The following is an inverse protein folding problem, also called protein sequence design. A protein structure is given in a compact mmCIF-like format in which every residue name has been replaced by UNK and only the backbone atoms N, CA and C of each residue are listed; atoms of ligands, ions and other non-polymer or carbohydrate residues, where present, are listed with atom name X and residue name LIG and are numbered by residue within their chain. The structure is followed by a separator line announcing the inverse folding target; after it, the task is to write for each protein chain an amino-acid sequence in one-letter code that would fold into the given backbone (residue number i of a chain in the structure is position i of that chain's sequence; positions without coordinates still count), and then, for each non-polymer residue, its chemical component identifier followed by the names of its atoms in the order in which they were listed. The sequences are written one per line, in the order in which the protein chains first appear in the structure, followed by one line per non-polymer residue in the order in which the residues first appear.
data_IF_021650936775
#
_entry.id   IF_021650936775
#
_cell.length_a   1.000
_cell.length_b   1.000
_cell.length_c   1.000
_cell.angle_alpha   90.00
_cell.angle_beta   90.00
_cell.angle_gamma   90.00
#
_symmetry.space_group_name_H-M   'P 1'
#
loop_
_entity.id
_entity.type
_entity.pdbx_description
1 polymer ?
#
# COMPACT_ATOMS: atom_id res chain seq x y z
N UNK A 1 17.24 -7.39 -1.61
CA UNK A 1 15.56 -6.90 -2.05
C UNK A 1 15.33 -5.46 -1.16
N UNK A 2 15.34 -4.59 -1.49
CA UNK A 2 15.15 -3.22 -0.68
C UNK A 2 14.03 -2.40 -1.13
N UNK A 3 12.76 -2.58 -0.30
CA UNK A 3 11.74 -1.85 -1.08
C UNK A 3 11.44 -0.50 0.12
N UNK A 4 10.96 0.96 -0.26
CA UNK A 4 11.08 2.24 0.49
C UNK A 4 10.40 3.32 0.01
N UNK A 5 9.31 3.85 0.70
CA UNK A 5 8.58 4.66 0.08
C UNK A 5 9.13 6.01 -0.29
N UNK A 6 8.80 6.45 -1.32
CA UNK A 6 9.88 7.79 -1.63
C UNK A 6 8.41 8.60 -1.46
N UNK A 7 6.98 8.77 -1.40
CA UNK A 7 5.92 10.19 -1.18
C UNK A 7 4.84 8.80 -0.81
N UNK A 8 4.83 8.83 -0.06
CA UNK A 8 3.32 8.66 0.78
C UNK A 8 2.24 9.00 0.05
N UNK A 9 0.88 8.41 0.18
CA UNK A 9 -0.43 9.42 -0.11
C UNK A 9 -0.92 9.81 0.64
N UNK A 10 -1.08 11.36 0.69
CA UNK A 10 -1.19 12.93 1.74
C UNK A 10 -2.78 12.24 1.65
N UNK A 11 -3.72 11.45 1.05
CA UNK A 11 -5.34 11.65 1.17
C UNK A 11 -5.62 10.43 1.98
N UNK A 12 -6.88 10.51 2.71
CA UNK A 12 -7.49 9.00 3.50
C UNK A 12 -7.73 7.90 2.59
N UNK A 13 -7.84 7.31 3.11
CA UNK A 13 -8.58 6.03 2.47
C UNK A 13 -10.09 6.03 2.47
N UNK A 14 -10.44 6.51 3.45
CA UNK A 14 -11.90 6.86 3.36
C UNK A 14 -12.25 8.37 4.40
N UNK A 15 -13.08 8.60 3.70
CA UNK A 15 -13.12 10.06 4.24
C UNK A 15 -13.94 10.43 5.96
N UNK A 16 -13.35 11.31 6.08
CA UNK A 16 -13.23 11.97 7.82
C UNK A 16 -14.90 11.38 8.32
N UNK A 17 -15.66 11.84 7.40
CA UNK A 17 -17.29 12.30 7.50
C UNK A 17 -17.84 10.63 7.57
N UNK A 18 -17.19 9.99 6.49
CA UNK A 18 -17.95 8.02 7.10
C UNK A 18 -17.16 7.97 7.94
N UNK A 19 -15.55 7.77 8.30
CA UNK A 19 -15.74 7.03 9.86
C UNK A 19 -16.53 7.85 10.84
N UNK A 20 -16.57 9.06 10.62
CA UNK A 20 -18.05 9.76 12.19
C UNK A 20 -18.55 8.75 12.00
N UNK A 21 -19.27 8.78 10.83
CA UNK A 21 -20.74 8.21 10.90
C UNK A 21 -20.57 6.72 11.51
N UNK A 22 -19.51 6.18 11.14
CA UNK A 22 -19.22 4.72 11.46
C UNK A 22 -18.87 4.32 13.08
N UNK A 23 -18.49 5.47 13.53
CA UNK A 23 -18.19 5.99 14.95
C UNK A 23 -19.43 6.40 15.75
N UNK A 24 -20.33 6.83 14.71
CA UNK A 24 -21.73 7.48 15.65
C UNK A 24 -21.28 8.63 16.43
N UNK A 25 -20.52 9.43 15.68
CA UNK A 25 -19.88 10.61 16.27
C UNK A 25 -21.05 11.71 15.30
N UNK A 26 -21.06 12.91 15.77
CA UNK A 26 -21.49 13.81 15.05
C UNK A 26 -20.28 14.63 13.93
N UNK A 27 -20.93 15.22 12.74
CA UNK A 27 -20.09 15.41 11.57
C UNK A 27 -19.60 16.42 11.73
N UNK A 28 -20.45 17.39 12.15
CA UNK A 28 -20.11 19.01 12.59
C UNK A 28 -19.57 19.51 13.88
N UNK A 29 -18.81 18.05 14.51
CA UNK A 29 -18.17 18.26 15.21
C UNK A 29 -16.19 17.85 14.79
N UNK A 30 -15.24 19.20 15.26
CA UNK A 30 -14.03 18.24 14.59
C UNK A 30 -13.11 18.22 15.55
N UNK A 31 -13.24 18.12 17.17
CA UNK A 31 -12.65 17.87 18.15
C UNK A 31 -11.47 16.51 17.90
N UNK A 32 -12.05 15.90 17.25
CA UNK A 32 -11.18 14.29 17.50
C UNK A 32 -10.94 13.77 15.93
N UNK A 33 -11.12 15.15 14.77
CA UNK A 33 -10.92 14.68 13.72
C UNK A 33 -8.96 14.19 13.44
N UNK A 34 -8.11 14.76 14.32
CA UNK A 34 -6.46 14.58 13.94
C UNK A 34 -6.52 12.96 14.59
N UNK A 35 -7.18 13.07 15.57
CA UNK A 35 -7.16 11.09 15.80
C UNK A 35 -7.46 10.69 15.26
N UNK A 36 -9.01 10.76 14.76
CA UNK A 36 -9.54 9.88 13.74
C UNK A 36 -8.62 9.79 12.24
N UNK A 37 -8.06 11.29 12.02
CA UNK A 37 -7.34 10.75 10.70
C UNK A 37 -5.79 9.89 11.19
N UNK A 38 -4.98 10.22 12.19
CA UNK A 38 -3.97 8.91 12.72
C UNK A 38 -4.94 7.95 12.43
N UNK A 39 -5.38 7.38 13.31
CA UNK A 39 -6.36 5.63 12.98
C UNK A 39 -6.22 5.52 11.68
N UNK A 40 -7.02 6.71 10.65
CA UNK A 40 -7.52 5.96 9.62
C UNK A 40 -5.88 5.59 8.74
N UNK A 41 -4.91 6.62 9.09
CA UNK A 41 -3.80 5.96 8.13
C UNK A 41 -2.53 4.94 8.77
N UNK A 42 -3.44 5.06 10.31
CA UNK A 42 -2.64 3.53 11.04
C UNK A 42 -3.54 2.14 10.44
N UNK A 43 -5.13 2.18 10.15
CA UNK A 43 -5.58 1.40 9.98
C UNK A 43 -4.86 0.91 8.10
N UNK A 44 -5.27 2.21 7.47
CA UNK A 44 -4.73 1.41 6.26
C UNK A 44 -3.17 1.04 5.95
N UNK A 45 -1.91 1.38 6.84
CA UNK A 45 -1.03 0.98 6.53
C UNK A 45 -0.98 -0.57 7.08
N UNK A 46 -1.98 -0.82 8.09
CA UNK A 46 -2.25 -2.28 8.51
C UNK A 46 -2.86 -2.79 7.28
N UNK A 47 -3.67 -2.46 6.67
CA UNK A 47 -4.48 -3.26 5.54
C UNK A 47 -3.06 -3.31 4.77
N UNK A 48 -2.55 -2.61 4.09
CA UNK A 48 -1.66 -2.87 2.99
C UNK A 48 -0.56 -3.89 3.79
N UNK A 49 -0.21 -3.87 4.86
CA UNK A 49 0.66 -4.80 5.25
C UNK A 49 0.16 -5.96 5.27
N UNK A 50 -1.11 -6.30 5.45
CA UNK A 50 -2.11 -7.77 5.38
C UNK A 50 -1.81 -8.32 3.97
N UNK A 51 -2.55 -7.24 3.41
CA UNK A 51 -2.83 -7.91 1.54
C UNK A 51 -1.61 -8.10 0.98
N UNK A 52 -0.75 -7.30 1.21
CA UNK A 52 0.63 -6.57 0.30
C UNK A 52 0.33 -5.80 -0.77
N UNK A 53 -0.57 -5.03 -0.51
CA UNK A 53 -1.02 -4.15 -1.73
C UNK A 53 -0.56 -2.91 -1.27
N UNK A 54 -0.40 -1.99 -2.51
CA UNK A 54 -0.86 -0.31 -2.22
C UNK A 54 -2.27 -0.07 -1.80
N UNK A 55 -2.68 1.03 -1.32
CA UNK A 55 -3.56 1.39 -1.44
C UNK A 55 -4.64 2.58 -2.36
N UNK A 56 -3.58 3.23 -1.60
CA UNK A 56 -3.72 4.98 -2.99
C UNK A 56 -2.53 4.94 -3.27
N UNK A 57 -2.31 5.69 -4.15
CA UNK A 57 -1.21 6.03 -5.17
C UNK A 57 -0.09 6.45 -3.92
N UNK A 58 0.68 5.91 -4.30
CA UNK A 58 2.32 6.02 -3.73
C UNK A 58 3.56 5.95 -4.60
N UNK A 59 4.28 6.26 -4.22
CA UNK A 59 5.53 6.20 -4.85
C UNK A 59 6.64 5.40 -4.52
N UNK A 60 7.07 4.42 -4.22
CA UNK A 60 8.53 3.68 -3.89
C UNK A 60 9.43 3.27 -4.93
N UNK A 61 10.33 3.07 -3.92
CA UNK A 61 11.75 2.98 -4.94
C UNK A 61 11.92 1.32 -4.34
N UNK A 62 12.55 0.67 -5.31
CA UNK A 62 12.75 -0.90 -5.14
C UNK A 62 14.39 -0.99 -5.33
N UNK A 63 15.16 -0.97 -4.34
CA UNK A 63 16.68 -1.35 -4.42
C UNK A 63 16.93 -2.95 -4.51
N UNK A 64 17.43 -3.62 -5.92
CA UNK A 64 17.69 -5.10 -5.71
C UNK A 64 18.86 -5.41 -6.01
N UNK A 65 19.66 -6.31 -6.54
CA UNK A 65 20.66 -6.82 -7.37
C UNK A 65 19.92 -6.66 -8.88
N UNK A 66 20.82 -6.82 -9.82
CA UNK A 66 20.39 -6.85 -11.25
C UNK A 66 19.51 -8.26 -11.21
N UNK A 67 18.76 -8.85 -11.85
CA UNK A 67 17.98 -9.69 -12.28
C UNK A 67 17.51 -9.30 -13.72
N UNK A 68 17.84 -10.44 -15.06
CA UNK A 68 16.66 -9.65 -16.03
C UNK A 68 15.09 -9.97 -15.70
N UNK A 69 14.49 -10.09 -14.58
CA UNK A 69 13.68 -10.51 -14.37
C UNK A 69 13.41 -10.03 -12.95
N UNK A 70 12.55 -8.75 -12.33
CA UNK A 70 11.99 -8.32 -11.07
C UNK A 70 11.09 -8.40 -10.92
N UNK A 71 10.60 -8.89 -9.61
CA UNK A 71 8.91 -8.80 -9.06
C UNK A 71 8.65 -7.45 -8.61
N UNK A 72 7.70 -6.80 -8.94
CA UNK A 72 7.51 -5.35 -8.31
C UNK A 72 6.61 -5.81 -7.65
N UNK A 73 6.80 -5.11 -6.04
CA UNK A 73 5.94 -5.77 -5.11
C UNK A 73 4.74 -4.69 -5.00
N UNK A 74 3.97 -4.42 -4.09
CA UNK A 74 2.93 -3.78 -3.85
C UNK A 74 1.55 -3.61 -4.95
N UNK A 75 1.12 -4.34 -5.74
CA UNK A 75 -0.16 -4.03 -6.59
C UNK A 75 -0.78 -3.39 -6.39
N UNK A 76 -1.50 -2.65 -6.73
CA UNK A 76 -2.18 -2.30 -8.11
C UNK A 76 -1.00 -1.60 -8.95
N UNK A 77 -0.24 -2.05 -9.74
CA UNK A 77 1.35 -1.25 -10.37
C UNK A 77 0.47 -0.17 -11.51
N UNK A 78 0.89 1.07 -11.45
CA UNK A 78 0.39 2.14 -11.88
C UNK A 78 1.45 2.54 -13.49
N UNK A 79 2.98 2.91 -12.51
CA UNK A 79 3.35 3.34 -14.07
C UNK A 79 5.01 3.27 -12.93
N UNK A 80 5.93 3.24 -14.22
CA UNK A 80 7.56 3.50 -13.64
C UNK A 80 8.14 4.82 -14.46
N UNK A 81 8.34 5.22 -13.45
CA UNK A 81 9.05 6.91 -13.14
C UNK A 81 10.57 6.68 -13.84
N UNK A 82 11.58 5.78 -13.19
CA UNK A 82 12.99 6.24 -13.55
C UNK A 82 13.53 4.06 -13.26
N UNK A 83 14.05 3.77 -14.01
CA UNK A 83 15.00 2.37 -13.62
C UNK A 83 16.42 3.00 -14.16
N UNK A 84 17.67 2.93 -12.48
CA UNK A 84 18.73 2.93 -13.42
C UNK A 84 19.56 1.73 -12.34
N UNK A 85 20.24 1.69 -13.17
CA UNK A 85 21.43 -0.17 -13.72
C UNK A 85 22.87 0.82 -13.11
N UNK A 86 23.37 0.46 -12.14
CA UNK A 86 24.72 0.98 -11.58
C UNK A 86 25.41 -0.10 -11.80
N UNK A 87 26.64 -0.18 -12.34
CA UNK A 87 27.63 -1.02 -12.58
C UNK A 87 29.11 -1.81 -11.58
N UNK A 88 29.86 -2.13 -11.64
CA UNK A 88 30.64 -2.47 -10.43
C UNK A 88 31.76 -1.56 -10.46
N UNK A 89 31.94 -0.80 -11.13
CA UNK A 89 32.56 0.60 -11.37
C UNK A 89 31.57 2.00 -10.55
N UNK A 90 30.11 1.07 -9.90
CA UNK A 90 29.82 2.52 -9.45
C UNK A 90 29.23 3.25 -10.86
N UNK A 91 29.25 3.32 -12.21
CA UNK A 91 28.58 3.80 -13.03
C UNK A 91 27.39 3.76 -12.95
N UNK A 92 25.91 4.95 -12.84
CA UNK A 92 24.57 4.89 -13.15
C UNK A 92 24.01 4.93 -14.34
N UNK A 93 23.23 4.18 -14.97
CA UNK A 93 22.70 4.44 -16.13
C UNK A 93 20.98 4.32 -16.16
N UNK A 94 20.31 5.61 -16.88
CA UNK A 94 18.46 5.28 -16.34
C UNK A 94 18.32 4.37 -18.21
N UNK A 95 17.61 3.53 -17.70
CA UNK A 95 17.21 2.78 -18.47
C UNK A 95 16.17 3.54 -19.67
N UNK A 96 16.19 3.45 -21.16
CA UNK A 96 14.86 4.03 -21.36
C UNK A 96 13.70 2.91 -21.51
N UNK A 97 12.66 3.52 -22.38
CA UNK A 97 11.67 2.40 -22.37
C UNK A 97 11.35 1.12 -23.18
N UNK A 98 12.43 1.62 -24.01
CA UNK A 98 13.13 0.08 -25.13
C UNK A 98 14.13 -1.11 -24.20
N UNK A 99 14.85 -0.45 -23.14
CA UNK A 99 15.79 -1.50 -22.65
C UNK A 99 14.56 -2.62 -21.50
N UNK A 100 13.52 -2.39 -21.11
CA UNK A 100 12.79 -3.31 -20.30
C UNK A 100 11.70 -3.38 -21.13
N UNK A 101 10.75 -4.74 -20.12
CA UNK A 101 9.39 -4.78 -20.55
C UNK A 101 8.65 -4.96 -19.14
N UNK A 102 7.22 -4.94 -19.42
CA UNK A 102 6.41 -5.22 -17.94
C UNK A 102 5.36 -6.06 -18.56
N UNK A 103 5.35 -6.74 -17.93
CA UNK A 103 3.89 -8.03 -17.60
C UNK A 103 3.08 -7.61 -16.50
N UNK A 104 2.11 -6.73 -16.36
CA UNK A 104 0.73 -6.54 -15.38
C UNK A 104 -0.06 -7.46 -15.44
N UNK A 105 0.03 -8.61 -14.10
CA UNK A 105 -1.66 -9.05 -13.55
C UNK A 105 -2.47 -8.64 -12.66
N UNK A 106 -3.35 -8.68 -12.40
CA UNK A 106 -4.01 -8.46 -11.67
C UNK A 106 -3.20 -8.64 -9.98
N UNK A 107 -2.21 -9.01 -9.99
CA UNK A 107 -1.26 -9.70 -8.53
C UNK A 107 -0.04 -9.16 -8.35
N UNK A 108 0.74 -9.80 -9.87
CA UNK A 108 2.27 -9.48 -10.02
C UNK A 108 2.16 -8.96 -10.97
N UNK A 109 3.37 -7.64 -10.99
CA UNK A 109 4.05 -7.24 -12.15
C UNK A 109 5.27 -7.37 -12.23
N UNK A 110 5.84 -7.96 -12.99
CA UNK A 110 7.29 -8.53 -13.76
C UNK A 110 7.68 -7.66 -14.04
N UNK A 111 9.19 -6.92 -13.66
CA UNK A 111 9.99 -6.25 -14.85
C UNK A 111 10.50 -7.17 -15.81
N UNK A 112 10.90 -7.38 -16.65
CA UNK A 112 11.85 -7.95 -17.59
C UNK A 112 12.60 -6.36 -17.83
N UNK A 113 13.97 -6.46 -17.96
CA UNK A 113 15.26 -5.80 -18.38
C UNK A 113 15.72 -6.72 -19.16
N UNK A 114 15.80 -6.48 -20.95
CA UNK A 114 16.22 -6.64 -22.05
C UNK A 114 17.34 -7.26 -22.16
N UNK A 115 18.25 -6.43 -21.72
CA UNK A 115 19.68 -6.78 -21.73
C UNK A 115 21.03 -5.82 -20.00
N UNK A 116 20.64 -6.56 -19.03
CA UNK A 116 21.14 -5.91 -17.96
C UNK A 116 22.46 -5.51 -18.26
N UNK A 117 23.10 -5.96 -19.22
CA UNK A 117 24.87 -5.48 -19.30
C UNK A 117 25.79 -6.40 -18.42
N UNK A 118 26.73 -5.19 -17.79
CA UNK A 118 27.58 -5.45 -16.50
C UNK A 118 26.82 -5.01 -15.64
N UNK A 119 25.43 -4.45 -14.95
CA UNK A 119 24.69 -3.91 -14.25
C UNK A 119 25.10 -5.29 -12.44
N UNK A 120 25.12 -4.14 -11.80
CA UNK A 120 25.63 -5.46 -10.15
C UNK A 120 24.15 -4.86 -9.40
N UNK A 121 23.39 -3.83 -9.52
CA UNK A 121 22.50 -3.49 -9.19
C UNK A 121 21.29 -2.56 -9.93
N UNK A 122 20.22 -2.70 -9.29
CA UNK A 122 19.61 -1.67 -9.58
C UNK A 122 17.91 -1.23 -8.74
N UNK A 123 17.76 0.12 -9.43
CA UNK A 123 17.23 1.21 -8.43
C UNK A 123 15.81 1.45 -9.35
N UNK A 124 14.36 0.85 -8.77
CA UNK A 124 13.09 1.07 -9.63
C UNK A 124 12.66 2.12 -8.94
N UNK A 125 12.26 3.31 -9.27
CA UNK A 125 11.15 3.86 -8.42
C UNK A 125 10.28 3.79 -9.86
N UNK A 126 9.45 3.16 -9.05
CA UNK A 126 7.39 3.37 -9.45
C UNK A 126 6.43 3.39 -8.95
N UNK A 127 5.55 4.05 -9.21
CA UNK A 127 3.90 4.15 -8.91
C UNK A 127 2.89 3.50 -8.85
N UNK A 128 2.35 2.68 -7.35
CA UNK A 128 1.68 1.62 -6.87
C UNK A 128 -0.04 2.43 -6.32
N UNK A 129 -0.50 1.43 -6.53
CA UNK A 129 -2.29 1.85 -6.06
C UNK A 129 -3.39 2.06 -6.56
N UNK A 130 -4.46 2.06 -6.03
CA UNK A 130 -5.65 2.23 -6.76
C UNK A 130 -6.35 3.19 -7.27
N UNK A 131 -5.72 4.39 -6.59
CA UNK A 131 -6.13 5.50 -7.40
C UNK A 131 -5.61 6.68 -6.89
N UNK A 132 -5.53 8.15 -6.68
CA UNK A 132 -5.29 8.68 -5.75
C UNK A 132 -6.26 9.70 -4.82
N UNK A 133 -7.21 8.92 -4.96
CA UNK A 133 -8.84 8.85 -3.83
C UNK A 133 -9.41 8.42 -3.03
N UNK A 134 -10.26 8.51 -2.38
CA UNK A 134 -10.75 7.56 -1.48
C UNK A 134 -11.67 6.62 -2.25
N UNK A 135 -12.68 7.03 -3.32
CA UNK A 135 -13.68 6.78 -4.16
C UNK A 135 -12.83 5.54 -5.25
N UNK A 136 -11.33 5.77 -5.21
CA UNK A 136 -10.97 4.57 -5.96
C UNK A 136 -10.55 3.33 -5.47
N UNK A 137 -10.44 3.23 -3.87
CA UNK A 137 -10.07 2.08 -3.10
C UNK A 137 -11.42 1.42 -3.50
N UNK A 138 -11.63 -0.23 -3.56
CA UNK A 138 -12.61 -1.25 -3.40
C UNK A 138 -13.21 -0.86 -2.19
N UNK A 139 -14.24 -1.31 -2.09
CA UNK A 139 -15.33 -1.34 -0.62
C UNK A 139 -15.23 -2.25 0.45
N UNK A 140 -14.12 -3.54 -0.23
CA UNK A 140 -13.30 -4.25 0.68
C UNK A 140 -12.57 -3.35 1.47
N UNK A 141 -11.92 -3.02 1.21
CA UNK A 141 -10.56 -1.74 2.08
C UNK A 141 -11.24 -1.35 2.59
N UNK A 142 -11.99 -0.20 2.46
CA UNK A 142 -13.21 1.02 2.88
C UNK A 142 -13.64 0.04 4.41
N UNK A 143 -14.47 -0.76 4.05
CA UNK A 143 -15.40 -1.51 5.01
C UNK A 143 -14.20 -1.97 6.03
N UNK A 144 -13.20 -2.77 5.82
CA UNK A 144 -12.15 -3.09 6.66
C UNK A 144 -11.36 -2.01 7.78
N UNK A 145 -11.25 -1.02 6.97
CA UNK A 145 -10.32 0.55 7.33
C UNK A 145 -11.27 1.05 8.55
N UNK A 146 -12.29 1.20 7.91
CA UNK A 146 -13.82 1.79 9.01
C UNK A 146 -13.95 0.81 10.22
N UNK A 147 -14.49 -0.73 9.91
CA UNK A 147 -13.96 -1.45 11.09
C UNK A 147 -12.57 -1.37 11.93
N UNK A 148 -11.77 -1.18 11.83
CA UNK A 148 -10.66 -1.28 12.33
C UNK A 148 -10.55 0.08 12.57
N UNK A 149 -10.53 1.20 12.03
CA UNK A 149 -10.90 2.46 12.80
C UNK A 149 -11.57 2.61 13.88
N UNK A 150 -12.83 1.98 13.77
CA UNK A 150 -13.46 2.00 15.16
C UNK A 150 -13.29 1.22 16.24
N UNK A 151 -12.82 0.03 15.80
CA UNK A 151 -12.42 -0.79 16.90
C UNK A 151 -11.10 -0.25 17.71
N UNK A 152 -10.31 0.51 16.92
CA UNK A 152 -9.17 1.21 17.61
C UNK A 152 -9.21 2.53 18.27
N UNK A 153 -10.72 3.04 17.86
CA UNK A 153 -11.05 4.49 18.64
C UNK A 153 -11.58 3.76 19.77
N UNK A 154 -12.82 2.78 19.93
CA UNK A 154 -13.31 2.71 20.95
C UNK A 154 -12.33 2.00 22.14
N UNK A 155 -11.12 1.30 21.57
CA UNK A 155 -10.38 0.45 22.67
C UNK A 155 -8.92 1.07 22.44
N UNK A 156 -8.88 2.30 23.04
CA UNK A 156 -7.47 3.24 23.03
C UNK A 156 -6.73 2.27 24.01
N UNK A 157 -6.96 1.46 24.62
CA UNK A 157 -5.97 0.75 25.15
C UNK A 157 -5.70 -0.80 24.85
N UNK A 158 -4.22 -1.28 25.23
CA UNK A 158 -4.19 -3.08 24.85
C UNK A 158 -5.04 -3.96 25.78
N UNK A 159 -5.48 -3.48 26.79
CA UNK A 159 -6.08 -4.79 27.94
C UNK A 159 -7.46 -3.51 28.16
N UNK A 160 -8.83 -4.81 28.14
CA UNK A 160 -10.12 -4.80 28.42
C UNK A 160 -10.67 -5.31 29.95
N UNK A 161 -10.87 -4.73 31.03
CA UNK A 161 -11.55 -4.83 32.00
C UNK A 161 -12.52 -5.46 31.60
N UNK A 162 -12.60 -6.76 31.39
CA UNK A 162 -14.69 -7.31 31.25
C UNK A 162 -14.55 -8.32 30.32
N UNK A 163 -15.88 -8.96 29.81
CA UNK A 163 -16.03 -10.09 28.72
C UNK A 163 -16.21 -9.35 27.79
N UNK A 164 -15.27 -9.55 26.87
CA UNK A 164 -15.02 -8.82 25.52
C UNK A 164 -15.30 -9.88 24.21
N UNK A 165 -16.60 -10.03 23.97
CA UNK A 165 -16.64 -10.73 22.82
C UNK A 165 -15.94 -10.23 21.46
N UNK A 166 -14.66 -10.69 21.23
CA UNK A 166 -14.16 -10.58 20.28
C UNK A 166 -15.14 -10.66 18.96
N UNK A 167 -15.32 -10.01 17.83
CA UNK A 167 -15.96 -10.80 16.34
C UNK A 167 -14.85 -11.83 15.76
N UNK A 168 -15.38 -12.72 15.02
CA UNK A 168 -14.30 -13.97 14.61
C UNK A 168 -13.13 -12.69 13.66
N UNK A 169 -11.94 -13.14 13.81
CA UNK A 169 -10.77 -12.94 12.63
C UNK A 169 -11.66 -13.15 11.53
N UNK A 170 -12.33 -14.36 10.96
CA UNK A 170 -12.53 -14.57 9.81
C UNK A 170 -13.22 -14.15 9.20
N UNK A 171 -14.35 -13.02 10.00
CA UNK A 171 -15.25 -12.17 9.53
C UNK A 171 -15.16 -10.98 9.11
N UNK A 172 -14.35 -10.49 9.45
CA UNK A 172 -13.30 -8.89 9.07
C UNK A 172 -12.46 -8.95 8.20
N UNK A 173 -11.20 -10.06 8.40
CA UNK A 173 -10.01 -11.04 7.52
C UNK A 173 -11.04 -11.52 5.99
N UNK A 174 -11.89 -11.59 5.96
CA UNK A 174 -12.62 -12.22 4.79
C UNK A 174 -12.42 -11.09 3.87
N UNK A 175 -12.78 -10.16 4.42
CA UNK A 175 -12.99 -9.08 3.24
C UNK A 175 -12.16 -8.95 2.39
N UNK A 176 -11.12 -9.20 2.95
CA UNK A 176 -9.15 -9.00 2.52
C UNK A 176 -8.60 -10.58 1.60
N UNK A 177 -9.33 -11.66 1.84
CA UNK A 177 -8.62 -13.00 0.97
C UNK A 177 -8.75 -12.81 -0.38
N UNK A 178 -9.57 -12.23 -0.69
CA UNK A 178 -9.48 -11.75 -2.63
C UNK A 178 -8.32 -11.02 -2.86
N UNK A 179 -8.01 -10.27 -1.98
CA UNK A 179 -6.85 -9.21 -2.20
C UNK A 179 -5.84 -9.66 -2.14
N UNK A 180 -5.09 -10.52 -0.88
CA UNK A 180 -4.21 -10.95 -0.34
C UNK A 180 -3.30 -11.42 -2.05
N UNK A 181 -1.97 -10.79 -1.68
CA UNK A 181 -0.82 -11.20 -2.40
C UNK A 181 0.12 -12.24 -2.25
N UNK A 182 0.50 -13.81 -2.48
CA UNK A 182 1.31 -14.28 -2.33
C UNK A 182 2.49 -14.14 -2.86
N UNK A 183 3.50 -13.72 -2.52
CA UNK A 183 5.12 -13.65 -3.27
C UNK A 183 5.82 -14.63 -2.94
#
# INVERSE_FOLDING_TARGET
MKLTVVTPSAVLPVSLDDIKLHCRLDTDTNTEDSLLTRLAFMSAERCSHETGRAMLTTTYRLDANISEKLLLPRPPFVAITSITVTDAAGVATVLTADDYSLTNTRQKTLLTIDNPGSGVTVAVVFTAGYGATAASLPHAFAGWILIDVATLYEQRQAVTTGNANAIPYPFVGGLLDGYRVDY
#
